data_IF_832090064302
#
_entry.id   IF_832090064302
#
_cell.length_a   1.000
_cell.length_b   1.000
_cell.length_c   1.000
_cell.angle_alpha   90.00
_cell.angle_beta   90.00
_cell.angle_gamma   90.00
#
_symmetry.space_group_name_H-M   'P 1'
#
loop_
_entity.id
_entity.type
_entity.pdbx_description
1 polymer ?
#
# COMPACT_ATOMS: atom_id res chain seq x y z
N UNK A 1 -2.96 -12.43 20.49
CA UNK A 1 -2.19 -11.51 19.49
C UNK A 1 -0.78 -12.69 19.58
N UNK A 2 -0.70 -12.95 18.43
CA UNK A 2 0.82 -13.96 18.08
C UNK A 2 1.81 -13.07 17.09
N UNK A 3 2.80 -13.21 17.13
CA UNK A 3 4.35 -12.46 16.09
C UNK A 3 4.06 -13.29 15.38
N UNK A 4 3.48 -13.67 14.02
CA UNK A 4 3.83 -14.38 13.46
C UNK A 4 5.53 -14.00 12.21
N UNK A 5 6.04 -13.45 13.13
CA UNK A 5 7.68 -13.14 12.60
C UNK A 5 8.07 -14.41 12.12
N UNK A 6 8.05 -14.99 10.68
CA UNK A 6 8.60 -15.93 9.64
C UNK A 6 9.20 -15.57 8.93
N UNK A 7 10.70 -15.48 9.15
CA UNK A 7 11.44 -15.53 7.54
C UNK A 7 11.35 -17.36 7.57
N UNK A 8 10.87 -17.58 6.95
CA UNK A 8 10.84 -18.90 6.66
C UNK A 8 11.96 -19.13 5.95
N UNK A 9 13.71 -19.65 6.19
CA UNK A 9 14.72 -20.11 6.29
C UNK A 9 14.52 -20.86 4.97
N UNK A 10 15.23 -19.82 3.57
CA UNK A 10 15.37 -20.76 2.69
C UNK A 10 16.37 -21.53 2.56
N UNK A 11 16.90 -22.81 1.45
CA UNK A 11 18.22 -22.99 1.33
C UNK A 11 19.60 -21.83 0.94
N UNK A 12 20.55 -22.30 0.80
CA UNK A 12 21.60 -21.46 0.38
C UNK A 12 21.97 -21.16 -1.12
N UNK A 13 21.28 -22.35 -1.57
CA UNK A 13 21.29 -22.17 -3.44
C UNK A 13 19.69 -21.52 -3.57
N UNK A 14 18.87 -21.68 -2.68
CA UNK A 14 17.67 -20.85 -3.03
C UNK A 14 18.14 -18.90 -2.76
N UNK A 15 18.67 -18.77 -1.75
CA UNK A 15 19.77 -17.33 -1.25
C UNK A 15 19.75 -16.83 -2.36
N UNK A 16 21.09 -17.30 -2.45
CA UNK A 16 21.97 -17.63 -3.99
C UNK A 16 21.58 -17.09 -5.00
N UNK A 17 20.35 -17.48 -5.75
CA UNK A 17 19.18 -17.34 -6.73
C UNK A 17 18.63 -16.14 -6.76
N UNK A 18 18.32 -15.94 -5.87
CA UNK A 18 17.21 -14.52 -5.14
C UNK A 18 18.18 -13.56 -5.00
N UNK A 19 19.55 -13.59 -4.38
CA UNK A 19 21.01 -12.47 -4.81
C UNK A 19 21.21 -12.37 -5.98
N UNK A 20 21.25 -13.21 -6.92
CA UNK A 20 22.17 -13.09 -8.57
C UNK A 20 20.62 -12.36 -9.44
N UNK A 21 19.55 -12.31 -8.68
CA UNK A 21 18.49 -11.92 -9.92
C UNK A 21 18.38 -10.27 -9.14
N UNK A 22 18.87 -9.93 -7.96
CA UNK A 22 18.84 -8.83 -7.36
C UNK A 22 20.01 -8.06 -7.99
N UNK A 23 21.02 -8.80 -7.68
CA UNK A 23 22.22 -8.11 -8.46
C UNK A 23 22.25 -8.21 -10.23
N UNK A 24 21.87 -8.68 -10.96
CA UNK A 24 20.92 -8.62 -11.95
C UNK A 24 20.30 -7.27 -12.28
N UNK A 25 19.39 -7.19 -11.26
CA UNK A 25 18.21 -5.76 -11.68
C UNK A 25 19.33 -4.37 -11.43
N UNK A 26 19.48 -4.30 -10.43
CA UNK A 26 20.63 -3.64 -9.65
C UNK A 26 21.76 -3.07 -10.82
N UNK A 27 22.26 -3.72 -11.84
CA UNK A 27 22.78 -3.65 -12.91
C UNK A 27 22.28 -3.41 -14.27
N UNK A 28 21.01 -3.55 -14.34
CA UNK A 28 20.02 -3.12 -15.34
C UNK A 28 19.61 -1.61 -14.61
N UNK A 29 18.81 -1.91 -13.96
CA UNK A 29 18.98 0.11 -13.30
C UNK A 29 20.01 0.92 -13.36
N UNK A 30 21.26 0.45 -12.64
CA UNK A 30 22.79 1.72 -12.81
C UNK A 30 22.81 2.94 -13.28
N UNK A 31 22.03 2.32 -15.36
CA UNK A 31 22.37 3.59 -15.68
C UNK A 31 21.15 4.29 -16.18
N UNK A 32 20.34 3.82 -15.44
CA UNK A 32 18.36 3.91 -15.83
C UNK A 32 18.23 6.01 -15.33
N UNK A 33 17.82 6.48 -16.12
CA UNK A 33 17.43 7.68 -15.55
C UNK A 33 16.60 8.05 -14.35
N UNK A 34 16.81 8.44 -13.29
CA UNK A 34 15.94 8.75 -12.35
C UNK A 34 15.42 9.94 -12.63
N UNK A 35 13.99 10.46 -11.73
CA UNK A 35 13.07 11.13 -12.05
C UNK A 35 13.36 12.93 -12.00
N UNK A 36 14.64 12.58 -11.12
CA UNK A 36 15.48 13.80 -10.75
C UNK A 36 16.76 14.36 -12.24
N UNK A 37 16.47 13.57 -12.85
CA UNK A 37 17.64 13.50 -14.29
C UNK A 37 16.79 13.89 -15.45
N UNK A 38 15.54 14.29 -15.14
CA UNK A 38 14.43 15.15 -16.28
C UNK A 38 14.30 16.51 -15.64
N UNK A 39 13.86 17.29 -16.85
CA UNK A 39 13.61 18.94 -16.43
C UNK A 39 12.79 19.13 -15.45
N UNK A 40 11.65 18.31 -15.79
CA UNK A 40 10.50 17.98 -14.42
C UNK A 40 9.97 16.61 -14.78
N UNK A 41 9.37 16.48 -13.41
CA UNK A 41 8.55 14.84 -13.16
C UNK A 41 8.24 14.58 -14.15
N UNK A 42 7.50 15.44 -14.49
CA UNK A 42 6.26 15.00 -15.45
C UNK A 42 6.31 14.25 -16.69
N UNK A 43 7.71 14.82 -17.35
CA UNK A 43 8.81 14.05 -18.64
C UNK A 43 8.65 12.59 -18.18
N UNK A 44 9.64 12.42 -16.66
CA UNK A 44 9.64 11.00 -16.24
C UNK A 44 8.39 10.35 -16.32
N UNK A 45 7.07 11.01 -15.95
CA UNK A 45 6.02 10.16 -15.59
C UNK A 45 5.35 10.06 -16.89
N UNK A 46 5.56 10.32 -18.27
CA UNK A 46 5.38 10.75 -19.73
C UNK A 46 6.38 9.31 -19.97
N UNK A 47 7.91 9.48 -19.56
CA UNK A 47 8.59 8.39 -20.33
C UNK A 47 8.19 6.81 -19.76
N UNK A 48 7.93 7.08 -18.67
CA UNK A 48 7.49 5.63 -18.50
C UNK A 48 6.14 4.74 -18.44
N UNK A 49 5.24 5.83 -18.45
CA UNK A 49 3.93 5.65 -19.08
C UNK A 49 4.19 4.96 -21.26
N UNK A 50 4.69 6.09 -21.86
CA UNK A 50 4.60 5.79 -22.89
C UNK A 50 6.07 4.54 -23.50
N UNK A 51 6.95 4.50 -22.13
CA UNK A 51 8.05 3.18 -22.58
C UNK A 51 9.37 3.94 -23.55
N UNK A 52 9.65 5.11 -22.82
CA UNK A 52 10.76 5.43 -23.81
C UNK A 52 11.84 5.55 -22.74
N UNK A 53 13.04 6.36 -23.16
CA UNK A 53 14.05 6.65 -22.39
C UNK A 53 14.73 4.72 -21.73
N UNK A 54 14.45 3.84 -22.76
CA UNK A 54 14.60 2.62 -22.06
C UNK A 54 13.66 1.85 -20.68
N UNK A 55 12.42 2.52 -20.81
CA UNK A 55 11.57 1.66 -20.01
C UNK A 55 10.70 1.03 -20.66
N UNK A 56 10.38 0.05 -20.34
CA UNK A 56 9.33 -1.10 -21.08
C UNK A 56 7.91 -0.09 -20.95
N UNK A 57 7.20 -0.08 -22.41
CA UNK A 57 5.86 -0.01 -22.08
C UNK A 57 4.95 -0.72 -21.21
N UNK A 58 4.30 0.24 -20.31
CA UNK A 58 2.88 -0.01 -19.60
C UNK A 58 1.88 -1.26 -20.27
N UNK A 59 2.25 -2.15 -19.76
CA UNK A 59 1.04 -3.74 -20.24
C UNK A 59 -0.32 -3.15 -19.44
N UNK A 60 -1.59 -2.40 -19.71
CA UNK A 60 -2.89 -2.55 -18.82
C UNK A 60 -3.89 -3.20 -19.76
N UNK A 61 -4.79 -3.11 -18.08
CA UNK A 61 -5.92 -4.40 -18.50
C UNK A 61 -6.76 -3.46 -19.03
N UNK A 62 -6.91 -3.91 -20.56
CA UNK A 62 -8.01 -3.57 -21.16
C UNK A 62 -9.74 -3.13 -20.53
N UNK A 63 -9.67 -4.46 -19.68
CA UNK A 63 -11.18 -4.23 -18.91
C UNK A 63 -11.38 -3.31 -17.81
N UNK A 64 -10.12 -2.88 -17.35
CA UNK A 64 -9.82 -1.78 -16.20
C UNK A 64 -11.23 -0.51 -16.30
N UNK A 65 -11.82 -0.62 -15.68
CA UNK A 65 -12.64 0.83 -15.87
C UNK A 65 -12.74 1.83 -14.92
N UNK A 66 -12.91 2.88 -15.01
CA UNK A 66 -13.02 4.32 -14.13
C UNK A 66 -13.90 4.60 -13.31
N UNK A 67 -13.81 4.76 -12.04
CA UNK A 67 -14.54 5.74 -11.36
C UNK A 67 -13.96 6.64 -10.83
N UNK A 68 -15.16 7.45 -10.50
CA UNK A 68 -14.75 8.72 -10.18
C UNK A 68 -15.08 9.24 -8.61
N UNK A 69 -13.81 9.95 -7.76
CA UNK A 69 -14.37 10.45 -6.73
C UNK A 69 -14.47 12.01 -6.67
N UNK A 70 -14.98 12.89 -5.68
CA UNK A 70 -14.76 14.43 -5.71
C UNK A 70 -14.06 14.47 -4.32
N UNK A 71 -13.23 15.43 -4.37
CA UNK A 71 -12.13 15.49 -3.58
C UNK A 71 -12.99 17.10 -2.84
N UNK A 72 -12.09 17.41 -1.50
CA UNK A 72 -12.54 18.34 -0.70
C UNK A 72 -12.77 19.69 -1.51
N UNK A 73 -11.64 19.76 -2.70
CA UNK A 73 -11.38 20.77 -3.09
C UNK A 73 -12.27 21.19 -4.61
N UNK A 74 -13.21 19.99 -4.65
CA UNK A 74 -14.51 19.85 -6.07
C UNK A 74 -13.57 19.14 -7.12
N UNK A 75 -12.44 19.16 -6.70
CA UNK A 75 -11.47 18.21 -7.84
C UNK A 75 -12.03 16.68 -8.08
N UNK A 76 -11.72 16.20 -9.12
CA UNK A 76 -12.05 14.75 -9.96
C UNK A 76 -10.89 13.93 -9.64
N UNK A 77 -11.00 12.84 -8.40
CA UNK A 77 -10.32 11.96 -8.27
C UNK A 77 -10.41 10.65 -9.22
N UNK A 78 -9.50 10.27 -9.65
CA UNK A 78 -9.56 8.75 -11.15
C UNK A 78 -9.39 7.64 -10.27
N UNK A 79 -10.26 6.58 -10.18
CA UNK A 79 -10.43 5.23 -9.17
C UNK A 79 -10.20 4.59 -10.66
N UNK A 80 -9.00 3.70 -10.46
CA UNK A 80 -8.85 2.83 -11.67
C UNK A 80 -9.35 1.54 -10.80
N UNK A 81 -10.44 1.05 -11.60
CA UNK A 81 -10.99 -0.05 -11.41
C UNK A 81 -10.48 -1.65 -11.95
N UNK A 82 -10.21 -2.82 -11.21
CA UNK A 82 -9.83 -3.93 -11.82
C UNK A 82 -10.67 -5.14 -10.93
N UNK A 83 -11.84 -5.54 -11.58
CA UNK A 83 -12.41 -6.69 -11.15
C UNK A 83 -11.89 -7.93 -11.25
N UNK A 84 -12.16 -9.11 -9.97
CA UNK A 84 -11.79 -10.03 -10.04
C UNK A 84 -13.16 -11.12 -10.86
N UNK A 85 -12.69 -12.42 -11.19
CA UNK A 85 -13.40 -13.03 -12.63
C UNK A 85 -14.99 -13.73 -11.84
N UNK A 86 -15.58 -13.05 -10.79
CA UNK A 86 -16.37 -13.60 -10.00
C UNK A 86 -17.04 -12.35 -9.13
N UNK A 87 -17.96 -12.84 -8.46
CA UNK A 87 -18.60 -12.29 -7.17
C UNK A 87 -17.56 -11.43 -6.37
N UNK A 88 -17.55 -10.07 -6.07
CA UNK A 88 -16.30 -9.73 -5.51
C UNK A 88 -16.74 -9.74 -3.78
N UNK A 89 -15.44 -9.99 -3.29
CA UNK A 89 -15.59 -10.07 -1.69
C UNK A 89 -15.79 -9.05 -0.87
N UNK A 90 -15.40 -7.83 -1.48
CA UNK A 90 -15.06 -6.53 -0.64
C UNK A 90 -13.83 -5.56 -2.16
N UNK A 91 -13.99 -3.80 -1.79
CA UNK A 91 -12.85 -3.29 -2.53
C UNK A 91 -12.06 -3.41 -1.56
N UNK A 92 -10.47 -3.60 -2.63
CA UNK A 92 -9.02 -3.35 -1.94
C UNK A 92 -8.75 -1.62 -2.78
N UNK A 93 -9.06 -0.74 -1.58
CA UNK A 93 -8.50 0.80 -2.01
C UNK A 93 -7.15 0.50 -2.28
N UNK A 94 -6.64 0.84 -3.52
CA UNK A 94 -5.30 0.98 -3.49
C UNK A 94 -4.42 1.84 -3.64
N UNK A 95 -3.28 2.27 -3.45
CA UNK A 95 -2.60 3.85 -3.62
C UNK A 95 -1.23 3.26 -3.88
N UNK A 96 -1.25 4.14 -4.78
CA UNK A 96 0.33 3.07 -5.77
C UNK A 96 1.71 3.79 -5.25
N UNK A 97 2.87 2.76 -5.09
CA UNK A 97 4.31 3.06 -5.34
C UNK A 97 4.68 4.18 -6.09
N UNK A 98 5.90 4.96 -5.53
CA UNK A 98 6.62 5.86 -6.68
C UNK A 98 7.02 7.31 -5.40
N UNK A 99 7.18 7.46 -4.17
CA UNK A 99 8.19 7.78 -3.61
C UNK A 99 7.11 9.85 -3.82
N UNK A 100 5.76 9.22 -3.71
CA UNK A 100 4.64 10.29 -3.60
C UNK A 100 5.34 11.46 -4.83
N UNK A 101 5.61 11.17 -6.11
CA UNK A 101 6.22 12.03 -7.07
C UNK A 101 5.89 11.18 -8.81
N UNK A 102 6.28 10.27 -8.58
CA UNK A 102 5.85 9.17 -9.65
C UNK A 102 5.05 7.89 -9.45
N UNK A 103 4.37 7.34 -10.71
CA UNK A 103 3.92 6.28 -10.29
C UNK A 103 2.01 7.06 -11.34
N UNK A 104 0.84 6.28 -11.28
CA UNK A 104 -0.07 6.52 -11.69
C UNK A 104 -0.89 4.98 -11.21
N UNK A 105 -2.42 5.32 -11.11
CA UNK A 105 -3.08 4.43 -11.05
C UNK A 105 -3.29 3.04 -11.48
N UNK A 106 -2.48 3.44 -12.83
CA UNK A 106 -2.52 2.47 -14.14
C UNK A 106 -1.00 2.07 -13.96
N UNK A 107 -0.02 2.20 -12.99
CA UNK A 107 1.06 1.87 -13.10
C UNK A 107 1.77 0.28 -12.70
N UNK A 108 0.08 -0.08 -12.22
CA UNK A 108 0.87 -1.71 -11.84
C UNK A 108 -0.33 -2.75 -12.04
N UNK A 109 -0.68 -2.38 -12.94
CA UNK A 109 -1.95 -3.14 -13.52
C UNK A 109 -1.93 -4.03 -13.61
N UNK A 110 -0.78 -5.13 -14.63
CA UNK A 110 -0.56 -6.09 -14.27
C UNK A 110 -0.08 -7.43 -13.36
N UNK A 111 0.01 -6.34 -11.91
CA UNK A 111 0.00 -6.90 -10.45
C UNK A 111 -1.29 -6.78 -10.09
N UNK A 112 -1.84 -5.75 -9.47
CA UNK A 112 -3.32 -5.15 -9.31
C UNK A 112 -4.39 -6.46 -10.01
N UNK A 113 -4.38 -6.98 -11.11
CA UNK A 113 -5.13 -7.72 -11.85
C UNK A 113 -4.97 -9.44 -11.42
N UNK A 114 -3.39 -9.65 -10.68
CA UNK A 114 -3.41 -10.82 -10.05
C UNK A 114 -3.74 -10.75 -9.10
N UNK A 115 -3.78 -9.91 -7.96
CA UNK A 115 -4.18 -9.21 -6.93
C UNK A 115 -5.67 -9.75 -6.89
N UNK A 116 -6.18 -9.55 -7.39
CA UNK A 116 -7.78 -9.10 -7.80
C UNK A 116 -8.02 -10.45 -7.51
N UNK A 117 -7.48 -11.29 -8.75
CA UNK A 117 -7.41 -12.63 -9.25
C UNK A 117 -7.51 -13.51 -7.79
N UNK A 118 -6.38 -13.21 -7.45
CA UNK A 118 -5.79 -14.50 -6.54
C UNK A 118 -6.36 -14.19 -5.12
N UNK A 119 -7.22 -12.90 -4.61
CA UNK A 119 -7.88 -12.28 -2.92
C UNK A 119 -9.88 -12.75 -3.92
N UNK A 120 -9.92 -12.55 -5.20
CA UNK A 120 -11.29 -12.38 -5.46
C UNK A 120 -11.69 -11.01 -4.58
N UNK A 121 -11.23 -9.71 -4.54
CA UNK A 121 -11.71 -8.29 -4.05
C UNK A 121 -11.33 -7.52 -5.54
N UNK A 122 -12.43 -6.69 -5.55
CA UNK A 122 -12.30 -5.87 -6.58
C UNK A 122 -11.28 -4.50 -6.57
N UNK A 123 -9.84 -4.50 -7.07
CA UNK A 123 -9.14 -3.13 -6.57
C UNK A 123 -9.55 -2.10 -7.53
N UNK A 124 -9.02 -0.74 -6.63
CA UNK A 124 -9.63 0.36 -6.99
C UNK A 124 -8.05 0.70 -6.80
N UNK A 125 -7.80 1.59 -7.78
CA UNK A 125 -6.20 2.32 -7.53
C UNK A 125 -6.44 3.83 -7.97
N UNK A 126 -5.92 4.31 -6.88
CA UNK A 126 -5.98 6.01 -6.49
C UNK A 126 -4.95 6.57 -7.69
N UNK A 127 -5.84 7.46 -7.84
CA UNK A 127 -4.71 8.72 -8.72
C UNK A 127 -4.72 9.97 -8.31
N UNK A 128 -4.06 9.47 -7.01
CA UNK A 128 -3.98 11.22 -6.34
C UNK A 128 -2.45 11.85 -6.58
N UNK A 129 -2.66 13.35 -6.19
CA UNK A 129 -1.84 14.50 -6.56
C UNK A 129 -0.69 13.95 -5.89
N UNK A 130 0.35 14.09 -7.34
CA UNK A 130 1.38 14.08 -7.14
C UNK A 130 2.59 15.26 -6.25
N UNK A 131 3.69 14.89 -6.08
CA UNK A 131 4.25 16.03 -5.88
C UNK A 131 5.70 16.42 -6.76
N UNK A 132 6.65 17.21 -6.57
CA UNK A 132 6.53 18.11 -6.16
C UNK A 132 5.50 19.46 -6.86
N UNK A 133 4.84 18.94 -7.45
CA UNK A 133 3.51 20.26 -8.42
C UNK A 133 2.09 20.54 -7.39
N UNK A 134 2.04 19.12 -6.43
CA UNK A 134 1.13 19.02 -4.99
C UNK A 134 1.97 18.57 -3.94
N UNK A 135 2.87 19.07 -3.10
CA UNK A 135 3.21 18.17 -1.82
C UNK A 135 2.24 18.01 -1.00
N UNK A 136 2.70 17.14 0.08
CA UNK A 136 2.30 17.03 1.30
C UNK A 136 0.91 18.47 1.71
N UNK A 137 -0.34 18.53 2.16
CA UNK A 137 -0.77 17.08 2.07
C UNK A 137 -1.80 16.83 0.65
N UNK A 138 -1.80 16.90 -0.35
CA UNK A 138 -2.23 17.04 -1.41
C UNK A 138 -2.75 16.02 -1.69
N UNK A 139 -1.83 14.76 -1.95
CA UNK A 139 -2.04 13.24 -2.61
C UNK A 139 -2.62 12.49 -1.16
N UNK A 140 -2.30 13.03 0.04
CA UNK A 140 -3.15 12.49 0.90
C UNK A 140 -5.03 12.43 1.32
N UNK A 141 -4.90 14.47 0.94
CA UNK A 141 -6.23 14.20 1.05
C UNK A 141 -7.15 13.86 -0.12
N UNK A 142 -6.53 13.56 -1.31
CA UNK A 142 -7.11 12.52 -2.41
C UNK A 142 -6.90 11.29 -2.03
N UNK A 143 -6.38 10.63 -1.63
CA UNK A 143 -6.52 9.24 -0.82
C UNK A 143 -7.37 9.30 0.23
N UNK A 144 -7.39 10.05 0.93
CA UNK A 144 -8.82 10.11 1.97
C UNK A 144 -9.99 10.33 1.53
N UNK A 145 -10.12 11.29 0.26
CA UNK A 145 -11.36 11.63 -0.13
C UNK A 145 -12.00 10.35 -0.86
N UNK A 146 -11.18 9.99 -1.79
CA UNK A 146 -11.05 8.00 -2.47
C UNK A 146 -11.77 7.62 -1.56
N UNK A 147 -10.89 7.42 0.08
CA UNK A 147 -11.76 6.31 0.71
C UNK A 147 -13.27 7.02 1.47
N UNK A 148 -13.39 8.16 1.94
CA UNK A 148 -14.67 8.81 2.01
C UNK A 148 -15.89 8.38 1.32
N UNK A 149 -15.22 8.55 -0.29
CA UNK A 149 -16.19 8.27 -1.47
C UNK A 149 -16.70 6.66 -1.66
N UNK A 150 -15.45 5.36 -1.59
CA UNK A 150 -15.39 4.05 -1.21
C UNK A 150 -16.54 3.29 -0.32
N UNK A 151 -16.38 4.38 1.34
CA UNK A 151 -17.19 4.00 2.05
C UNK A 151 -18.73 4.33 2.08
N UNK A 152 -19.01 5.34 1.19
CA UNK A 152 -20.64 5.74 0.62
C UNK A 152 -21.11 4.83 0.10
N UNK A 153 -22.82 5.02 0.42
CA UNK A 153 -23.54 3.93 -0.86
C UNK A 153 -23.32 4.32 -2.05
N UNK A 154 -23.09 5.63 -2.95
CA UNK A 154 -22.54 5.33 -4.04
C UNK A 154 -21.14 4.61 -4.41
N UNK A 155 -20.09 4.94 -3.84
CA UNK A 155 -18.66 4.04 -4.09
C UNK A 155 -19.25 3.01 -3.88
N UNK A 156 -20.14 2.09 -2.71
CA UNK A 156 -20.21 1.35 -2.80
C UNK A 156 -21.32 0.53 -3.81
N UNK A 157 -21.95 1.17 -4.87
CA UNK A 157 -22.54 0.88 -5.89
C UNK A 157 -21.37 0.69 -6.91
N UNK A 158 -20.64 1.78 -7.27
CA UNK A 158 -19.65 2.31 -8.41
C UNK A 158 -19.08 1.34 -8.10
N UNK A 159 -18.05 0.90 -7.48
CA UNK A 159 -17.63 -0.32 -7.08
C UNK A 159 -17.63 -1.93 -6.93
N UNK A 160 -19.28 -1.95 -7.06
CA UNK A 160 -19.39 -3.25 -6.95
C UNK A 160 -19.31 -4.15 -5.47
N UNK A 161 -18.96 -3.31 -4.65
CA UNK A 161 -18.52 -3.83 -3.42
C UNK A 161 -18.19 -2.74 -2.46
N UNK A 162 -18.46 -3.47 -0.84
CA UNK A 162 -17.93 -2.30 0.02
C UNK A 162 -16.01 -2.16 -0.26
N UNK A 163 -15.91 -1.08 0.72
CA UNK A 163 -14.81 -1.18 0.94
C UNK A 163 -14.19 -2.69 2.21
N UNK A 164 -13.13 -2.98 2.34
CA UNK A 164 -13.06 -3.82 3.24
C UNK A 164 -11.19 -4.21 3.36
N UNK A 165 -10.62 -2.99 2.39
CA UNK A 165 -9.13 -3.23 2.35
C UNK A 165 -8.62 -2.65 2.24
N UNK A 166 -7.51 -1.58 2.35
CA UNK A 166 -7.03 -0.52 2.08
C UNK A 166 -5.32 -1.22 2.22
N UNK A 167 -4.46 -0.31 1.19
CA UNK A 167 -3.00 -0.92 0.76
C UNK A 167 -2.44 0.00 -0.62
N UNK A 168 -1.69 -0.48 -0.27
CA UNK A 168 -0.20 -0.02 -1.29
C UNK A 168 1.33 -0.37 -0.98
N UNK A 169 2.33 -0.14 -1.81
CA UNK A 169 3.25 -0.29 -1.51
C UNK A 169 4.63 0.97 -1.59
N UNK A 170 5.61 1.14 -0.82
CA UNK A 170 6.35 2.49 -0.59
C UNK A 170 5.65 3.45 0.12
N UNK A 171 5.36 4.58 -0.43
CA UNK A 171 4.60 5.57 -0.73
C UNK A 171 2.90 5.27 -0.52
N UNK A 172 2.79 4.52 -1.01
CA UNK A 172 1.35 3.87 -1.34
C UNK A 172 0.94 2.84 0.23
N UNK A 173 2.41 2.26 1.04
CA UNK A 173 2.04 1.69 2.36
C UNK A 173 1.90 3.03 3.38
N UNK A 174 2.64 4.16 3.14
CA UNK A 174 2.45 5.51 3.81
C UNK A 174 0.65 5.92 3.86
N UNK A 175 0.36 6.04 2.62
CA UNK A 175 -1.06 6.37 2.27
C UNK A 175 -2.01 5.09 2.93
N UNK A 176 -1.92 4.17 3.02
CA UNK A 176 -2.81 3.05 3.63
C UNK A 176 -3.05 2.95 5.16
N UNK A 177 -1.43 3.33 5.75
CA UNK A 177 -1.64 3.96 6.99
C UNK A 177 -2.31 5.09 7.25
N UNK A 178 -1.98 6.46 6.86
CA UNK A 178 -2.29 8.00 6.93
C UNK A 178 -3.89 7.95 6.87
N UNK A 179 -4.30 7.23 5.62
CA UNK A 179 -5.82 6.87 5.52
C UNK A 179 -6.39 6.58 6.74
N UNK A 180 -5.97 5.14 6.99
CA UNK A 180 -6.94 4.84 8.54
C UNK A 180 -6.61 5.44 9.32
N UNK A 181 -5.51 5.78 9.74
CA UNK A 181 -5.75 7.43 10.93
C UNK A 181 -6.51 8.66 10.52
N UNK A 182 -6.44 9.06 9.47
CA UNK A 182 -7.53 10.30 9.14
C UNK A 182 -8.97 9.47 9.30
N UNK A 183 -9.50 8.77 8.86
CA UNK A 183 -10.93 8.20 8.85
C UNK A 183 -11.06 7.91 10.34
N UNK A 184 -10.12 7.21 11.21
CA UNK A 184 -10.80 6.98 12.43
C UNK A 184 -10.75 8.42 13.30
N UNK A 185 -9.59 9.44 13.27
CA UNK A 185 -9.12 10.90 14.18
C UNK A 185 -9.95 11.89 13.85
N UNK A 186 -10.51 12.26 12.52
CA UNK A 186 -10.97 13.36 11.70
C UNK A 186 -12.14 12.77 11.50
N UNK A 187 -12.42 12.17 10.75
CA UNK A 187 -13.87 11.69 10.52
C UNK A 187 -15.05 10.23 11.41
N UNK A 188 -14.04 10.16 12.89
CA UNK A 188 -14.92 9.38 13.74
C UNK A 188 -15.25 8.13 13.27
N UNK A 189 -14.97 7.38 12.22
CA UNK A 189 -15.28 6.12 11.62
C UNK A 189 -15.03 5.20 12.37
N UNK A 190 -15.40 3.89 12.94
CA UNK A 190 -14.99 2.55 13.31
C UNK A 190 -14.53 1.78 12.27
N UNK A 191 -12.74 2.38 11.62
CA UNK A 191 -12.06 1.65 11.06
C UNK A 191 -12.62 0.01 11.51
N UNK A 192 -12.72 -0.46 12.35
CA UNK A 192 -12.43 -1.92 12.96
C UNK A 192 -13.41 -2.61 12.30
N UNK A 193 -15.01 -2.26 12.07
CA UNK A 193 -15.79 -2.58 11.49
C UNK A 193 -16.48 -2.25 10.44
N UNK A 194 -15.41 -1.41 9.62
CA UNK A 194 -15.39 -1.24 8.21
C UNK A 194 -14.22 -2.00 7.07
N UNK A 195 -13.17 -1.89 7.67
CA UNK A 195 -11.90 -1.99 7.14
C UNK A 195 -11.71 -3.48 7.97
N UNK A 196 -11.19 -5.15 6.99
CA UNK A 196 -10.99 -6.19 7.56
C UNK A 196 -9.18 -6.42 7.62
N UNK A 197 -8.48 -5.40 6.77
CA UNK A 197 -7.63 -5.59 6.70
C UNK A 197 -6.48 -4.25 6.07
N UNK A 198 -5.18 -3.81 6.57
CA UNK A 198 -4.55 -2.83 5.89
C UNK A 198 -3.36 -3.66 5.07
N UNK A 199 -2.81 -3.03 3.82
CA UNK A 199 -2.12 -4.33 3.34
C UNK A 199 -1.09 -3.47 2.95
N UNK A 200 0.60 -3.67 3.95
CA UNK A 200 1.46 -1.95 3.59
C UNK A 200 2.82 -2.53 3.39
N UNK A 201 3.13 -2.96 2.03
CA UNK A 201 4.35 -2.97 1.18
C UNK A 201 5.64 -2.04 1.13
N UNK A 202 6.64 -2.38 2.00
CA UNK A 202 7.67 -1.82 2.36
C UNK A 202 7.83 0.12 2.48
N UNK A 203 6.95 0.11 3.36
CA UNK A 203 6.27 1.70 3.63
C UNK A 203 8.00 2.35 4.31
N UNK A 204 7.64 3.47 3.90
CA UNK A 204 8.27 4.64 4.62
C UNK A 204 7.36 4.93 5.73
N UNK A 205 7.58 5.31 7.17
CA UNK A 205 6.73 5.63 7.96
C UNK A 205 7.79 6.38 9.58
N UNK A 206 8.66 6.75 9.05
CA UNK A 206 10.01 8.22 10.08
C UNK A 206 10.31 8.45 8.67
N UNK A 207 10.28 9.78 8.32
CA UNK A 207 10.79 11.06 7.93
C UNK A 207 12.14 11.08 8.55
N UNK A 208 12.61 11.60 9.83
CA UNK A 208 13.79 11.02 10.32
C UNK A 208 14.64 10.05 9.95
N UNK A 209 14.30 9.25 9.30
CA UNK A 209 14.82 8.19 8.55
C UNK A 209 15.67 7.26 9.79
N UNK A 210 14.88 6.11 9.62
CA UNK A 210 15.37 4.36 10.03
C UNK A 210 16.80 4.24 10.12
N UNK A 211 17.48 3.23 10.90
CA UNK A 211 18.95 2.95 10.61
C UNK A 211 19.15 1.88 9.39
N UNK A 212 18.27 0.99 9.42
CA UNK A 212 17.93 0.66 7.63
C UNK A 212 18.39 1.55 6.82
N UNK A 213 17.97 2.67 6.63
CA UNK A 213 17.69 3.10 5.23
C UNK A 213 19.07 4.37 5.53
N UNK A 214 19.13 5.05 6.87
CA UNK A 214 20.29 5.42 6.74
C UNK A 214 21.79 5.10 6.97
N UNK A 215 21.98 3.51 6.69
CA UNK A 215 22.87 2.46 6.48
C UNK A 215 22.94 1.95 4.76
N UNK A 216 21.80 2.35 4.77
CA UNK A 216 21.88 1.15 2.93
C UNK A 216 22.62 1.98 1.83
N UNK A 217 23.15 1.46 1.07
CA UNK A 217 24.40 1.42 0.13
C UNK A 217 24.21 1.10 -1.18
N UNK A 218 23.48 0.34 -1.09
CA UNK A 218 23.28 -0.19 -2.60
C UNK A 218 22.71 1.01 -3.55
N UNK A 219 22.05 0.36 -4.67
CA UNK A 219 21.69 1.47 -5.41
C UNK A 219 20.42 1.00 -6.22
N UNK A 220 19.46 0.09 -5.48
CA UNK A 220 18.87 -1.10 -5.98
C UNK A 220 17.73 -0.59 -5.98
N UNK A 221 17.32 0.12 -6.97
CA UNK A 221 15.48 0.74 -7.17
C UNK A 221 15.60 1.93 -6.72
N UNK A 222 16.03 1.68 -5.37
CA UNK A 222 16.07 2.95 -4.57
C UNK A 222 17.38 2.79 -3.34
N UNK A 223 18.29 3.80 -3.67
CA UNK A 223 19.02 4.31 -2.90
C UNK A 223 18.74 5.44 -1.85
N UNK A 224 19.69 5.49 -0.80
CA UNK A 224 19.12 6.05 0.47
C UNK A 224 19.42 7.64 0.04
N UNK A 225 19.90 8.24 -0.92
CA UNK A 225 20.07 9.75 -1.53
C UNK A 225 18.65 10.02 -2.29
N UNK A 226 17.95 8.50 -3.12
CA UNK A 226 16.89 8.83 -4.07
C UNK A 226 15.74 8.94 -3.15
N UNK A 227 15.44 8.05 -2.08
CA UNK A 227 14.44 8.43 -0.64
C UNK A 227 14.70 9.71 -0.25
N UNK A 228 15.91 10.22 -0.22
CA UNK A 228 15.91 11.70 0.77
C UNK A 228 15.24 12.43 -0.66
N UNK A 229 15.72 12.69 -1.96
CA UNK A 229 15.19 13.53 -2.59
C UNK A 229 13.52 13.53 -2.96
N UNK A 230 13.25 12.02 -2.71
CA UNK A 230 11.87 11.91 -2.97
C UNK A 230 10.84 12.54 -1.23
N UNK A 231 11.53 12.14 -0.58
CA UNK A 231 10.75 13.09 0.85
C UNK A 231 11.11 14.50 0.65
N UNK A 232 12.13 14.79 0.39
CA UNK A 232 12.21 16.64 0.30
C UNK A 232 11.34 16.96 -0.92
N UNK A 233 11.11 16.29 -1.75
CA UNK A 233 9.54 16.98 -3.25
C UNK A 233 8.54 16.81 -2.53
N UNK A 234 8.50 15.63 -1.90
CA UNK A 234 6.76 15.35 -1.18
C UNK A 234 6.74 16.11 -0.32
N UNK A 235 7.27 16.47 1.16
CA UNK A 235 7.17 17.34 2.35
C UNK A 235 7.77 18.33 2.55
N UNK A 236 8.72 18.97 1.40
CA UNK A 236 9.27 20.04 1.54
C UNK A 236 11.15 19.80 2.82
N UNK A 237 11.40 20.95 2.63
CA UNK A 237 12.77 21.22 3.46
C UNK A 237 11.95 20.63 4.88
N UNK A 238 11.43 20.10 5.48
CA UNK A 238 10.78 20.35 6.70
C UNK A 238 11.72 20.05 7.94
N UNK A 239 12.06 20.94 8.93
CA UNK A 239 12.68 20.83 10.19
C UNK A 239 13.07 19.31 10.79
N UNK A 240 13.86 18.96 11.59
CA UNK A 240 14.04 17.64 12.15
C UNK A 240 12.92 17.19 12.72
N UNK A 241 12.70 18.57 13.59
CA UNK A 241 11.90 18.85 14.92
C UNK A 241 10.45 18.28 14.60
N UNK A 242 10.20 18.80 13.37
CA UNK A 242 8.57 18.56 12.99
C UNK A 242 8.02 17.28 12.21
N UNK A 243 9.59 16.35 11.37
CA UNK A 243 9.24 15.30 11.06
C UNK A 243 9.15 13.96 11.62
N UNK A 244 9.01 14.09 13.01
CA UNK A 244 8.25 13.25 13.72
C UNK A 244 6.90 13.42 14.25
N UNK A 245 6.21 14.41 13.45
CA UNK A 245 4.78 14.68 13.64
C UNK A 245 4.13 13.26 12.96
N UNK A 246 2.99 13.18 14.08
CA UNK A 246 1.73 12.20 13.34
C UNK A 246 1.24 12.31 12.29
N UNK A 247 1.25 13.19 11.56
CA UNK A 247 0.04 13.76 10.71
C UNK A 247 1.92 13.28 9.13
N UNK A 248 2.96 13.05 9.14
CA UNK A 248 4.01 13.70 8.09
C UNK A 248 4.72 11.81 8.64
N UNK A 249 5.26 11.68 10.14
CA UNK A 249 5.48 9.90 9.75
C UNK A 249 4.42 9.39 11.15
N UNK A 250 3.63 8.26 10.50
CA UNK A 250 2.64 7.58 11.03
C UNK A 250 3.45 6.68 12.21
N UNK A 251 4.32 6.44 12.42
CA UNK A 251 5.37 5.66 13.62
C UNK A 251 5.34 6.60 14.27
N UNK A 252 4.75 7.93 15.00
CA UNK A 252 4.77 8.59 16.20
C UNK A 252 3.58 8.79 16.01
N UNK A 253 2.04 8.49 15.55
CA UNK A 253 0.78 8.52 15.40
C UNK A 253 0.05 7.59 17.06
N UNK A 254 -0.59 7.68 17.78
CA UNK A 254 -1.69 6.42 17.84
C UNK A 254 -2.11 5.69 16.74
N UNK A 255 -1.93 4.29 17.57
CA UNK A 255 -2.03 2.97 16.65
C UNK A 255 -3.09 2.05 17.55
N UNK A 256 -4.05 2.62 18.14
CA UNK A 256 -4.79 1.97 18.86
C UNK A 256 -6.24 1.69 17.96
N UNK A 257 -6.82 1.23 18.28
CA UNK A 257 -8.00 0.66 17.54
C UNK A 257 -7.95 0.76 16.25
N UNK A 258 -7.48 0.09 15.08
CA UNK A 258 -6.53 -0.30 13.80
C UNK A 258 -7.22 -1.61 13.44
N UNK A 259 -7.35 -1.54 12.13
CA UNK A 259 -7.56 -2.97 11.64
C UNK A 259 -6.33 -4.21 11.49
N UNK A 260 -6.52 -5.55 11.44
CA UNK A 260 -5.36 -6.12 11.65
C UNK A 260 -4.36 -5.33 10.08
N UNK A 261 -3.02 -5.64 10.34
CA UNK A 261 -2.27 -5.09 9.30
C UNK A 261 -1.39 -6.04 8.62
N UNK A 262 -0.69 -6.28 7.48
CA UNK A 262 0.54 -6.88 6.85
C UNK A 262 1.70 -6.05 6.40
N UNK A 263 2.74 -6.15 7.26
CA UNK A 263 3.51 -5.40 6.63
C UNK A 263 4.64 -6.41 5.62
N UNK A 264 4.43 -6.05 4.70
CA UNK A 264 5.51 -6.67 3.57
C UNK A 264 7.02 -6.13 3.09
N UNK A 265 8.09 -7.30 3.42
CA UNK A 265 9.10 -6.34 3.70
C UNK A 265 10.30 -7.01 3.08
N UNK A 266 11.21 -6.32 2.11
CA UNK A 266 12.68 -7.53 2.18
C UNK A 266 13.97 -7.25 2.97
N UNK A 267 14.46 -8.31 3.21
CA UNK A 267 16.09 -7.99 4.35
C UNK A 267 17.01 -7.71 3.80
N UNK A 268 17.33 -6.91 2.35
CA UNK A 268 18.20 -6.23 1.67
C UNK A 268 17.99 -4.87 1.14
N UNK A 269 17.59 -4.13 1.55
CA UNK A 269 16.87 -3.24 1.48
C UNK A 269 16.25 -1.88 2.39
N UNK A 270 16.26 -0.73 2.00
CA UNK A 270 16.13 0.53 3.04
C UNK A 270 15.26 0.31 4.31
N UNK A 271 14.25 0.02 3.76
CA UNK A 271 12.48 0.23 4.51
C UNK A 271 12.51 -1.17 5.48
N UNK A 272 13.22 -1.99 5.85
CA UNK A 272 13.52 -2.88 6.62
C UNK A 272 12.69 -2.48 8.03
N UNK A 273 13.85 -1.49 8.57
CA UNK A 273 13.63 -0.87 10.04
C UNK A 273 11.82 0.00 10.33
N UNK A 274 11.56 0.63 9.13
CA UNK A 274 10.23 1.32 9.04
C UNK A 274 9.31 0.27 9.04
N UNK A 275 9.51 -1.02 8.47
CA UNK A 275 8.27 -2.00 8.47
C UNK A 275 8.66 -2.72 10.40
N UNK A 276 9.34 -3.09 10.64
CA UNK A 276 9.65 -4.06 11.92
C UNK A 276 9.23 -2.83 12.72
N UNK A 277 9.42 -1.77 13.17
CA UNK A 277 9.12 -0.56 14.43
C UNK A 277 7.46 -0.31 13.86
N UNK A 278 7.17 -0.33 12.67
CA UNK A 278 6.08 0.26 12.34
C UNK A 278 4.49 -1.46 12.87
N UNK A 279 5.30 -2.42 12.65
CA UNK A 279 4.34 -3.95 13.05
C UNK A 279 4.78 -3.83 15.02
N UNK A 280 5.76 -4.08 15.44
CA UNK A 280 6.18 -3.61 16.58
C UNK A 280 5.10 -2.86 17.27
N UNK A 281 4.69 -1.12 17.21
CA UNK A 281 4.29 -0.31 17.75
C UNK A 281 2.63 -0.66 17.44
N UNK A 282 2.34 -1.33 16.35
CA UNK A 282 0.96 -1.55 15.87
C UNK A 282 0.20 -2.92 16.83
N UNK A 283 1.36 -4.00 17.09
CA UNK A 283 1.21 -4.74 18.14
C UNK A 283 0.84 -4.06 19.37
N UNK A 284 1.63 -3.25 20.20
CA UNK A 284 2.00 -2.80 21.37
C UNK A 284 1.00 -1.80 21.55
N UNK A 285 0.14 -0.99 20.64
CA UNK A 285 -1.36 -0.75 20.96
C UNK A 285 -2.41 -1.21 20.76
N UNK A 286 -2.27 -2.73 20.92
CA UNK A 286 -3.41 -4.32 21.11
C UNK A 286 -3.81 -3.95 19.90
N UNK A 287 -3.40 -3.54 18.18
CA UNK A 287 -4.56 -3.91 17.07
C UNK A 287 -3.25 -5.07 16.70
N UNK A 288 -3.97 -5.74 15.94
CA UNK A 288 -3.29 -6.79 14.97
C UNK A 288 -2.06 -6.94 14.01
N UNK A 289 -0.97 -7.47 13.59
CA UNK A 289 -0.03 -7.22 12.86
C UNK A 289 0.38 -8.51 12.51
N UNK A 290 0.68 -8.63 11.43
CA UNK A 290 1.74 -9.69 10.76
C UNK A 290 2.91 -8.84 10.02
N UNK A 291 4.06 -9.28 10.28
CA UNK A 291 5.83 -8.76 9.74
C UNK A 291 5.96 -9.84 8.65
N UNK A 292 6.03 -10.12 7.76
CA UNK A 292 6.39 -10.83 6.89
C UNK A 292 8.11 -10.48 6.14
N UNK A 293 9.30 -10.85 6.68
CA UNK A 293 10.44 -10.40 5.88
C UNK A 293 10.48 -11.63 4.80
N UNK A 294 10.32 -11.12 3.57
CA UNK A 294 11.24 -11.92 2.52
C UNK A 294 13.02 -11.67 2.15
N UNK A 295 13.58 -13.24 2.77
CA UNK A 295 14.72 -13.17 2.55
C UNK A 295 15.40 -12.92 0.66
N UNK A 296 16.68 -12.54 0.75
CA UNK A 296 16.70 -11.73 -0.42
C UNK A 296 15.97 -11.27 -1.67
N UNK A 297 15.01 -10.37 -0.79
CA UNK A 297 14.40 -9.16 -0.87
C UNK A 297 14.92 -7.98 -1.31
N UNK A 298 14.67 -6.96 -2.48
CA UNK A 298 15.16 -5.61 -2.24
C UNK A 298 13.62 -4.79 -1.84
N UNK A 299 13.84 -3.35 -2.40
CA UNK A 299 12.58 -2.85 -2.17
C UNK A 299 12.15 -2.95 -3.50
N UNK A 300 10.67 -3.03 -3.39
CA UNK A 300 9.72 -2.55 -4.25
C UNK A 300 9.74 -4.09 -5.25
N UNK A 301 10.30 -5.42 -5.02
CA UNK A 301 10.30 -6.68 -5.48
C UNK A 301 9.36 -7.16 -5.77
N UNK A 302 8.06 -7.07 -5.28
CA UNK A 302 6.54 -7.27 -5.51
C UNK A 302 6.39 -6.76 -7.28
N UNK A 303 6.83 -5.88 -7.62
CA UNK A 303 6.29 -4.60 -8.57
C UNK A 303 7.71 -5.32 -10.05
N UNK A 304 8.57 -6.14 -9.99
CA UNK A 304 9.30 -5.76 -10.65
C UNK A 304 9.19 -8.06 -10.73
N UNK A 305 9.68 -8.91 -12.09
CA UNK A 305 9.66 -9.98 -11.96
C UNK A 305 11.19 -10.49 -11.32
N UNK A 306 10.85 -10.48 -10.50
CA UNK A 306 12.53 -11.27 -9.55
C UNK A 306 12.17 -12.87 -9.26
N UNK A 307 11.13 -13.29 -9.77
CA UNK A 307 10.48 -14.93 -10.10
C UNK A 307 9.82 -15.41 -8.75
N UNK A 308 10.44 -16.56 -7.52
CA UNK A 308 10.57 -16.91 -6.28
C UNK A 308 9.93 -15.57 -5.64
N UNK A 309 10.84 -14.56 -5.33
CA UNK A 309 11.07 -13.75 -4.72
C UNK A 309 9.78 -12.88 -5.06
N UNK A 310 9.37 -12.32 -5.77
CA UNK A 310 7.97 -11.51 -6.35
C UNK A 310 6.61 -12.61 -5.79
N UNK A 311 6.91 -13.74 -6.29
CA UNK A 311 5.79 -14.75 -5.97
C UNK A 311 5.55 -14.85 -4.33
N UNK A 312 6.90 -15.39 -3.21
CA UNK A 312 6.10 -15.36 -2.05
C UNK A 312 5.69 -13.78 -1.50
N UNK A 313 6.28 -12.83 -1.73
CA UNK A 313 5.69 -11.85 -1.40
C UNK A 313 4.33 -11.79 -2.38
N UNK A 314 4.11 -11.76 -2.86
CA UNK A 314 2.59 -11.94 -3.92
C UNK A 314 1.82 -13.30 -2.68
N UNK A 315 2.05 -14.25 -2.67
CA UNK A 315 1.39 -14.96 -1.52
C UNK A 315 1.05 -15.07 -0.81
N UNK A 316 2.23 -14.15 -0.09
CA UNK A 316 2.07 -13.43 1.41
C UNK A 316 0.68 -12.32 2.13
N UNK A 317 0.57 -11.71 0.79
CA UNK A 317 -0.16 -10.38 0.68
C UNK A 317 -1.68 -11.52 0.52
N UNK A 318 -1.95 -12.38 -0.32
CA UNK A 318 -3.08 -13.28 -0.53
C UNK A 318 -3.51 -13.99 0.66
N UNK A 319 -2.92 -14.94 0.77
CA UNK A 319 -2.58 -15.45 2.61
C UNK A 319 -3.48 -14.78 3.55
N UNK A 320 -2.65 -13.63 3.58
CA UNK A 320 -3.33 -13.04 5.14
C UNK A 320 -4.64 -12.02 4.65
N UNK A 321 -4.76 -11.79 3.61
CA UNK A 321 -6.11 -11.45 3.32
C UNK A 321 -7.41 -12.22 3.07
N UNK A 322 -7.18 -13.70 2.55
CA UNK A 322 -8.17 -14.96 2.36
C UNK A 322 -8.27 -14.99 4.16
N UNK A 323 -7.58 -15.02 5.40
CA UNK A 323 -7.70 -15.25 6.53
C UNK A 323 -8.21 -13.95 6.92
N UNK A 324 -8.20 -12.74 6.61
CA UNK A 324 -8.62 -11.60 7.48
C UNK A 324 -10.08 -11.66 6.74
N UNK A 325 -10.55 -11.48 5.56
CA UNK A 325 -11.62 -11.52 4.43
C UNK A 325 -12.73 -12.25 5.47
N UNK A 326 -12.06 -14.08 5.54
CA UNK A 326 -13.41 -14.68 6.32
C UNK A 326 -13.47 -14.45 7.72
N UNK A 327 -12.71 -14.06 8.65
CA UNK A 327 -12.63 -13.33 9.67
C UNK A 327 -13.90 -12.62 9.78
N UNK A 328 -13.20 -12.07 9.11
CA UNK A 328 -14.57 -10.27 9.08
C UNK A 328 -15.81 -10.46 8.60
N UNK A 329 -16.32 -11.40 7.44
CA UNK A 329 -17.57 -12.38 6.95
C UNK A 329 -17.84 -13.05 8.75
N UNK A 330 -17.48 -13.38 9.05
CA UNK A 330 -17.68 -14.29 10.19
C UNK A 330 -18.17 -13.72 11.44
N UNK A 331 -17.40 -12.38 11.31
CA UNK A 331 -17.78 -11.79 13.03
C UNK A 331 -19.20 -10.41 12.52
N UNK A 332 -19.46 -10.50 10.92
CA UNK A 332 -20.53 -9.73 10.80
C UNK A 332 -21.79 -10.04 10.65
N UNK A 333 -21.40 -11.83 10.50
CA UNK A 333 -22.66 -12.85 10.53
C UNK A 333 -22.81 -12.97 12.05
N UNK A 334 -22.08 -13.09 12.87
CA UNK A 334 -22.20 -13.06 14.48
C UNK A 334 -22.99 -11.82 14.95
N UNK A 335 -22.63 -11.07 14.50
CA UNK A 335 -23.60 -9.49 14.76
C UNK A 335 -25.05 -9.18 14.38
N UNK A 336 -25.11 -8.98 13.06
CA UNK A 336 -26.23 -9.45 12.21
C UNK A 336 -27.28 -10.52 12.97
N UNK A 337 -27.03 -11.94 13.01
CA UNK A 337 -27.69 -12.87 14.13
C UNK A 337 -28.07 -12.78 15.86
N UNK A 338 -27.45 -11.72 16.31
CA UNK A 338 -27.37 -11.21 17.46
C UNK A 338 -28.85 -10.39 17.49
N UNK A 339 -28.11 -9.45 16.56
CA UNK A 339 -29.24 -7.74 16.35
C UNK A 339 -30.64 -8.34 16.14
N UNK A 340 -31.25 -9.93 15.99
CA UNK A 340 -32.63 -10.06 15.44
C UNK A 340 -33.32 -9.94 16.67
N UNK A 341 -34.41 -9.49 16.93
CA UNK A 341 -35.55 -9.16 18.04
C UNK A 341 -36.22 -10.59 18.02
N UNK A 342 -35.95 -10.91 19.65
CA UNK A 342 -36.88 -12.50 19.49
C UNK A 342 -38.67 -12.23 19.55
N UNK A 343 -39.37 -12.19 18.35
CA UNK A 343 -40.45 -12.01 17.96
C UNK A 343 -40.91 -13.08 18.69
N UNK A 344 -41.75 -12.76 19.96
CA UNK A 344 -42.39 -13.76 20.53
C UNK A 344 -43.78 -14.06 20.83
N UNK A 345 -44.05 -14.98 19.54
CA UNK A 345 -45.20 -15.26 19.57
C UNK A 345 -46.03 -15.80 20.92
N UNK A 346 -46.98 -14.97 21.44
CA UNK A 346 -48.01 -14.87 22.34
C UNK A 346 -48.92 -15.10 21.55
N UNK A 347 -49.58 -16.40 21.52
CA UNK A 347 -50.93 -16.57 20.81
C UNK A 347 -51.69 -16.95 22.04
N UNK A 348 -52.51 -15.42 22.01
CA UNK A 348 -54.07 -16.34 22.20
C UNK A 348 -55.12 -15.55 21.71
#
# INVERSE_FOLDING_TARGET
MSVNVRPKSVSDKVRAARLELVDLLEKQLANAKQWHDFENPQDYRKARAEGTHGFTRLQLNNQARLVYATGRDGQRIELRVIEPPGPSKGVFLHFHAGGFVIGSNASYDGYLTRLSEASGLTVASVEYRLAPEQPFPAGRDDCVDAALFALSAQGVSDLGAPLRVLGGESAGAWFAVAVVLELRDKHGIDVKSQIAAICAGYGIYDLTYTPSLLSHKRNIVISRESMMKFSEAAFGHMPFSERKRPDVSPLYADLGNLPPAHFLVGNIEPLLDDSIFMAARWINAGSEAELHVVEGACHAFTLFPLGEVTEAGAQAVVEFLRVQLQRFTSISVAQSTQSQPFISKHSV
#
